data_IF_267831275882
#
_entry.id   IF_267831275882
#
_cell.length_a   1.000
_cell.length_b   1.000
_cell.length_c   1.000
_cell.angle_alpha   90.00
_cell.angle_beta   90.00
_cell.angle_gamma   90.00
#
_symmetry.space_group_name_H-M   'P 1'
#
loop_
_entity.id
_entity.type
_entity.pdbx_description
1 polymer ?
#
# COMPACT_ATOMS: atom_id res chain seq x y z
N UNK A 1 11.31 15.15 3.11
CA UNK A 1 11.73 14.08 3.79
C UNK A 1 13.05 14.02 4.34
N UNK A 2 14.24 13.57 3.58
CA UNK A 2 15.66 13.32 4.04
C UNK A 2 16.40 14.38 5.05
N UNK A 3 16.14 15.20 4.90
CA UNK A 3 16.40 16.15 6.23
C UNK A 3 16.06 16.51 7.26
N UNK A 4 14.62 15.98 7.59
CA UNK A 4 14.08 15.70 8.53
C UNK A 4 14.48 14.57 9.04
N UNK A 5 14.45 13.65 8.26
CA UNK A 5 14.96 11.92 9.03
C UNK A 5 17.14 12.52 9.20
N UNK A 6 17.39 12.83 8.72
CA UNK A 6 18.77 13.31 9.31
C UNK A 6 19.08 14.34 10.77
N UNK A 7 17.96 15.14 10.99
CA UNK A 7 17.61 15.81 12.22
C UNK A 7 17.75 14.83 13.19
N UNK A 8 16.56 13.49 12.90
CA UNK A 8 16.40 12.73 14.28
C UNK A 8 17.34 11.89 14.43
N UNK A 9 17.89 11.44 13.31
CA UNK A 9 19.26 10.33 13.42
C UNK A 9 20.18 10.97 14.56
N UNK A 10 20.53 12.51 13.95
CA UNK A 10 21.26 13.03 14.40
C UNK A 10 21.34 13.09 16.27
N UNK A 11 19.77 13.80 16.21
CA UNK A 11 18.89 13.85 17.83
C UNK A 11 19.42 12.61 18.45
N UNK A 12 19.19 11.25 17.97
CA UNK A 12 19.45 10.34 18.57
C UNK A 12 20.72 10.19 18.63
N UNK A 13 21.59 10.10 18.15
CA UNK A 13 23.59 9.70 18.41
C UNK A 13 23.64 10.80 19.52
N UNK A 14 23.03 11.91 19.45
CA UNK A 14 23.43 12.60 20.50
C UNK A 14 22.80 12.11 21.85
N UNK A 15 21.83 11.96 22.00
CA UNK A 15 20.66 10.82 23.42
C UNK A 15 21.87 10.60 23.80
N UNK A 16 21.76 9.21 23.00
CA UNK A 16 23.18 7.92 23.14
C UNK A 16 24.36 8.24 24.19
N UNK A 17 24.93 9.63 23.16
CA UNK A 17 26.56 9.77 23.47
C UNK A 17 26.46 10.16 25.16
N UNK A 18 25.39 11.52 25.18
CA UNK A 18 25.49 12.50 26.17
C UNK A 18 24.76 10.80 27.25
N UNK A 19 23.93 10.36 27.26
CA UNK A 19 23.72 8.81 28.33
C UNK A 19 24.61 8.57 28.59
N UNK A 20 26.06 7.74 27.28
CA UNK A 20 27.30 7.46 27.71
C UNK A 20 28.24 7.89 28.72
N UNK A 21 28.34 8.75 28.56
CA UNK A 21 28.72 9.90 28.94
C UNK A 21 28.38 10.25 30.51
N UNK A 22 27.08 10.30 30.76
CA UNK A 22 26.61 10.51 32.26
C UNK A 22 27.00 9.46 33.00
N UNK A 23 26.58 8.10 32.16
CA UNK A 23 27.18 6.71 32.81
C UNK A 23 28.53 6.18 33.16
N UNK A 24 29.46 6.85 32.32
CA UNK A 24 30.45 6.72 32.35
C UNK A 24 31.01 7.73 34.01
N UNK A 25 30.29 9.05 34.42
CA UNK A 25 30.45 9.61 35.33
C UNK A 25 30.10 9.23 36.20
N UNK A 26 29.20 8.39 36.17
CA UNK A 26 28.06 7.84 37.52
C UNK A 26 29.49 6.22 37.59
N UNK A 27 30.17 5.61 36.68
CA UNK A 27 30.88 4.61 37.05
C UNK A 27 32.14 5.36 37.82
N UNK A 28 32.37 6.29 37.10
CA UNK A 28 33.81 6.83 38.00
C UNK A 28 34.01 7.19 38.93
N UNK A 29 32.54 7.74 39.57
CA UNK A 29 32.31 8.44 40.55
C UNK A 29 31.93 6.98 42.22
N UNK A 30 31.76 5.91 41.45
CA UNK A 30 31.40 4.95 42.49
C UNK A 30 32.62 3.85 42.59
N UNK A 31 33.55 3.97 41.28
CA UNK A 31 34.64 3.27 41.75
C UNK A 31 35.86 4.16 42.42
N UNK A 32 35.87 5.77 42.39
CA UNK A 32 36.32 6.46 43.30
C UNK A 32 35.80 6.32 44.88
N UNK A 33 34.53 6.10 45.38
CA UNK A 33 33.68 5.81 46.31
C UNK A 33 34.78 4.22 46.91
N UNK A 34 34.40 2.95 45.97
CA UNK A 34 35.13 1.95 46.36
C UNK A 34 36.52 2.10 46.81
N UNK A 35 37.34 3.40 46.58
CA UNK A 35 38.52 2.79 46.87
C UNK A 35 38.85 3.96 47.96
N UNK A 36 37.85 5.11 48.53
CA UNK A 36 37.64 5.96 49.65
C UNK A 36 37.22 4.86 50.56
N UNK A 37 36.51 4.22 50.74
CA UNK A 37 35.73 3.47 51.61
C UNK A 37 36.45 2.45 52.18
N UNK A 38 37.71 1.96 51.52
CA UNK A 38 38.95 1.23 51.75
C UNK A 38 39.57 2.09 52.56
N UNK A 39 39.84 3.25 52.65
CA UNK A 39 40.50 4.50 53.53
C UNK A 39 39.56 4.85 54.88
N UNK A 40 38.77 4.08 55.16
CA UNK A 40 37.85 4.71 56.60
C UNK A 40 37.13 6.26 56.71
N UNK A 41 37.15 7.07 55.11
CA UNK A 41 36.77 8.58 54.45
C UNK A 41 35.21 8.50 54.95
N UNK A 42 35.05 9.26 55.56
CA UNK A 42 33.58 9.78 55.49
C UNK A 42 33.03 10.31 54.73
N UNK A 43 31.94 9.14 53.58
CA UNK A 43 31.44 9.89 52.14
C UNK A 43 30.23 10.72 52.54
N UNK A 44 29.23 11.40 52.22
CA UNK A 44 28.53 12.10 52.16
C UNK A 44 27.64 11.36 51.46
N UNK A 45 26.07 10.85 52.12
CA UNK A 45 24.95 10.13 51.10
C UNK A 45 24.30 10.78 50.34
N UNK A 46 24.64 11.85 50.22
CA UNK A 46 24.00 12.90 49.17
C UNK A 46 24.76 12.49 47.73
N UNK A 47 26.07 12.08 47.83
CA UNK A 47 27.13 12.07 46.69
C UNK A 47 26.34 10.72 46.12
N UNK A 48 26.39 9.09 46.93
CA UNK A 48 26.20 8.49 46.62
C UNK A 48 24.54 7.83 46.08
N UNK A 49 23.41 8.93 45.96
CA UNK A 49 22.43 8.89 45.21
C UNK A 49 22.53 9.24 44.11
N UNK A 50 22.87 10.62 43.88
CA UNK A 50 23.65 11.02 42.64
C UNK A 50 24.37 10.21 41.58
N UNK A 51 25.54 9.73 42.02
CA UNK A 51 26.00 8.70 41.01
C UNK A 51 25.20 7.35 40.59
N UNK A 52 24.64 6.84 41.47
CA UNK A 52 22.95 6.07 41.41
C UNK A 52 22.17 6.25 40.26
N UNK A 53 22.06 7.88 40.62
CA UNK A 53 20.84 8.10 39.57
C UNK A 53 21.51 8.41 38.25
N UNK A 54 22.75 9.12 38.59
CA UNK A 54 23.40 9.26 36.87
C UNK A 54 23.65 8.09 36.37
N UNK A 55 24.06 6.76 37.24
CA UNK A 55 23.97 5.40 35.96
C UNK A 55 22.52 4.99 35.56
N UNK A 56 21.17 5.20 36.23
CA UNK A 56 20.63 4.91 36.25
C UNK A 56 20.00 5.73 34.80
N UNK A 57 19.56 7.33 34.60
CA UNK A 57 19.97 7.75 33.81
C UNK A 57 21.14 7.44 32.68
N UNK A 58 22.30 7.57 32.43
CA UNK A 58 22.82 7.14 31.75
C UNK A 58 22.35 5.45 30.99
N UNK A 59 22.23 4.59 31.70
CA UNK A 59 21.42 3.28 31.57
C UNK A 59 20.66 3.39 30.44
N UNK A 60 19.43 4.20 31.06
CA UNK A 60 18.32 4.64 29.84
C UNK A 60 18.62 5.16 28.96
N UNK A 61 19.25 6.25 28.89
CA UNK A 61 19.91 6.96 28.10
C UNK A 61 20.64 6.83 26.98
N UNK A 62 21.49 5.85 27.63
CA UNK A 62 22.72 5.46 26.40
C UNK A 62 22.56 4.13 26.03
N UNK A 63 22.28 3.05 27.09
CA UNK A 63 22.00 1.66 26.63
C UNK A 63 20.58 1.36 26.31
N UNK A 64 19.82 1.83 26.82
CA UNK A 64 17.92 1.42 26.66
C UNK A 64 17.75 1.55 24.76
N UNK A 65 17.95 2.73 24.21
CA UNK A 65 17.87 3.06 22.94
C UNK A 65 18.67 1.58 21.73
N UNK A 66 20.04 2.08 22.47
CA UNK A 66 20.67 0.58 21.28
C UNK A 66 20.00 -0.51 21.92
N UNK A 67 19.52 -1.25 22.99
CA UNK A 67 18.94 -2.42 23.39
C UNK A 67 17.38 -2.56 22.51
N UNK A 68 17.03 -1.06 22.77
CA UNK A 68 15.71 -1.05 21.79
C UNK A 68 15.86 -1.70 20.65
N UNK A 69 16.68 -0.80 19.56
CA UNK A 69 16.96 -1.16 18.35
C UNK A 69 17.71 -2.67 17.71
N UNK A 70 18.17 -2.94 18.59
CA UNK A 70 18.73 -4.22 19.35
C UNK A 70 17.59 -5.59 18.81
N UNK A 71 16.48 -5.26 19.79
CA UNK A 71 15.34 -5.95 20.20
C UNK A 71 14.30 -5.70 18.88
N UNK A 72 14.29 -4.79 18.22
CA UNK A 72 13.43 -4.53 17.29
C UNK A 72 13.92 -5.25 15.95
N UNK A 73 15.53 -4.96 15.67
CA UNK A 73 15.78 -5.86 14.56
C UNK A 73 15.90 -7.31 14.67
N UNK A 74 15.93 -8.25 15.96
CA UNK A 74 15.63 -9.04 15.91
C UNK A 74 13.99 -9.70 16.05
N UNK A 75 13.08 -8.87 16.18
CA UNK A 75 11.65 -9.15 16.06
C UNK A 75 11.22 -9.11 14.60
N UNK A 76 11.85 -7.48 14.05
CA UNK A 76 11.69 -7.72 12.68
C UNK A 76 12.08 -9.22 11.87
N UNK A 77 13.42 -9.85 12.42
CA UNK A 77 13.70 -11.04 11.79
C UNK A 77 13.13 -12.22 12.30
N UNK A 78 12.59 -11.97 13.17
CA UNK A 78 11.66 -13.06 13.64
C UNK A 78 10.31 -13.33 12.75
N UNK A 79 9.58 -12.31 12.42
CA UNK A 79 8.63 -11.68 11.71
C UNK A 79 8.81 -12.51 10.03
N UNK A 80 9.88 -11.59 10.18
CA UNK A 80 10.52 -12.27 8.07
C UNK A 80 10.09 -14.13 8.70
N UNK A 81 10.60 -14.47 9.52
CA UNK A 81 11.10 -15.86 9.73
C UNK A 81 9.09 -16.73 9.42
N UNK A 82 8.70 -16.04 10.59
CA UNK A 82 7.33 -16.48 10.41
C UNK A 82 6.02 -16.44 8.88
N UNK A 83 6.78 -14.99 8.19
CA UNK A 83 5.61 -14.71 7.19
C UNK A 83 6.61 -15.49 6.01
N UNK A 84 7.26 -15.79 5.93
CA UNK A 84 8.14 -16.42 4.68
C UNK A 84 8.17 -17.91 5.35
N UNK A 85 8.98 -18.30 6.13
CA UNK A 85 9.17 -19.80 6.58
C UNK A 85 7.98 -20.86 5.80
N UNK A 86 6.87 -20.38 5.80
CA UNK A 86 6.17 -21.81 5.18
C UNK A 86 5.60 -21.92 3.50
N UNK A 87 6.96 -20.36 2.86
CA UNK A 87 6.49 -20.53 1.64
C UNK A 87 8.24 -21.92 1.23
N UNK A 88 7.55 -22.69 0.07
CA UNK A 88 8.67 -23.51 -0.78
C UNK A 88 9.76 -22.61 -1.37
N UNK A 89 11.00 -23.16 -1.40
CA UNK A 89 12.65 -22.21 -1.27
C UNK A 89 11.98 -22.02 -3.31
N UNK A 90 11.59 -22.59 -3.84
CA UNK A 90 10.57 -22.02 -5.43
C UNK A 90 10.09 -21.06 -5.61
N UNK A 91 9.10 -20.35 -4.27
CA UNK A 91 8.29 -19.73 -4.05
C UNK A 91 9.40 -18.61 -3.89
N UNK A 92 10.51 -18.60 -3.58
CA UNK A 92 11.34 -17.17 -3.48
C UNK A 92 11.86 -16.54 -4.08
N UNK A 93 12.04 -15.96 -4.40
CA UNK A 93 13.16 -14.79 -5.56
C UNK A 93 13.64 -13.89 -4.80
N UNK A 94 14.85 -14.03 -5.11
CA UNK A 94 16.11 -13.20 -4.07
C UNK A 94 16.79 -12.58 -5.36
N UNK A 95 16.43 -10.99 -4.84
CA UNK A 95 16.53 -9.73 -5.03
C UNK A 95 18.38 -9.12 -4.86
N UNK A 96 18.96 -7.81 -5.14
CA UNK A 96 20.18 -7.57 -4.55
C UNK A 96 19.47 -6.57 -4.01
N UNK A 97 18.81 -5.50 -4.68
CA UNK A 97 18.06 -4.30 -4.38
C UNK A 97 17.03 -4.17 -4.76
N UNK A 98 16.08 -3.15 -3.97
CA UNK A 98 14.59 -2.75 -4.37
C UNK A 98 14.44 -2.30 -5.95
N UNK A 99 15.16 -1.76 -6.55
CA UNK A 99 15.68 -0.47 -7.60
C UNK A 99 15.76 -2.34 -8.71
N UNK A 100 15.73 -3.28 -8.13
CA UNK A 100 15.98 -4.90 -9.11
C UNK A 100 14.19 -5.56 -9.50
N UNK A 101 13.44 -4.64 -8.38
CA UNK A 101 12.25 -5.04 -8.61
C UNK A 101 11.60 -4.01 -10.13
N UNK A 102 11.91 -4.53 -10.94
CA UNK A 102 11.68 -3.67 -11.96
C UNK A 102 10.74 -4.03 -12.65
N UNK A 103 9.96 -3.37 -14.14
CA UNK A 103 8.72 -3.27 -14.45
C UNK A 103 8.38 -4.93 -14.97
N UNK A 104 8.93 -5.98 -14.67
CA UNK A 104 8.77 -7.39 -14.76
C UNK A 104 10.14 -8.00 -14.63
N UNK A 105 10.10 -8.90 -14.22
CA UNK A 105 10.57 -10.48 -13.41
C UNK A 105 9.75 -11.52 -13.71
N UNK A 106 11.01 -12.80 -13.31
CA UNK A 106 10.47 -14.29 -13.95
C UNK A 106 9.69 -14.91 -12.41
N UNK A 107 8.81 -15.37 -12.55
CA UNK A 107 8.40 -16.21 -10.97
C UNK A 107 7.26 -17.61 -12.16
N UNK A 108 8.08 -18.83 -10.67
CA UNK A 108 7.69 -19.98 -11.56
C UNK A 108 8.12 -20.34 -12.42
N UNK A 109 8.71 -19.78 -13.69
CA UNK A 109 9.19 -20.19 -14.75
C UNK A 109 8.08 -19.64 -16.07
N UNK A 110 7.30 -18.50 -15.58
CA UNK A 110 6.63 -17.53 -15.55
C UNK A 110 6.76 -15.62 -15.59
N UNK A 111 6.94 -15.67 -17.19
CA UNK A 111 7.82 -13.91 -17.24
C UNK A 111 6.28 -13.05 -17.13
N UNK A 112 6.86 -12.39 -15.82
CA UNK A 112 5.49 -10.89 -15.56
C UNK A 112 5.82 -9.71 -15.68
N UNK A 113 4.91 -8.75 -16.31
CA UNK A 113 4.99 -7.77 -16.44
C UNK A 113 3.91 -6.90 -15.56
N UNK A 114 4.46 -5.27 -15.23
CA UNK A 114 3.59 -4.27 -14.91
C UNK A 114 2.66 -4.50 -15.66
N UNK A 115 1.04 -4.12 -15.55
CA UNK A 115 0.49 -3.53 -16.13
C UNK A 115 0.61 -2.37 -16.82
N UNK A 116 1.24 -1.56 -15.53
CA UNK A 116 1.23 0.30 -15.69
C UNK A 116 2.17 0.48 -16.42
N UNK A 117 3.24 -0.63 -17.16
CA UNK A 117 3.72 -0.22 -18.51
C UNK A 117 3.10 0.41 -19.46
N UNK A 118 1.68 -0.20 -19.34
CA UNK A 118 0.57 -0.06 -20.94
C UNK A 118 0.01 1.56 -20.58
N UNK A 119 0.13 2.28 -21.67
CA UNK A 119 -0.68 3.40 -21.79
C UNK A 119 -2.60 3.01 -20.93
N UNK A 120 -2.75 2.39 -21.50
CA UNK A 120 -4.06 2.04 -21.60
C UNK A 120 -4.70 0.50 -20.50
N UNK A 121 -3.86 1.03 -19.63
CA UNK A 121 -4.12 0.18 -18.65
C UNK A 121 -5.25 -0.37 -17.99
N UNK A 122 -5.67 -1.24 -18.05
CA UNK A 122 -7.22 -1.18 -16.74
C UNK A 122 -7.34 -2.33 -16.73
N UNK A 123 -6.14 -3.30 -16.32
CA UNK A 123 -5.99 -4.19 -15.00
C UNK A 123 -5.93 -3.52 -13.87
N UNK A 124 -6.49 -2.56 -12.71
CA UNK A 124 -6.42 -1.93 -11.70
C UNK A 124 -7.58 -2.02 -10.96
N UNK A 125 -6.96 -3.45 -10.17
CA UNK A 125 -7.67 -3.69 -8.75
C UNK A 125 -8.37 -2.73 -7.64
N UNK A 126 -9.58 -2.96 -7.60
CA UNK A 126 -10.25 -1.86 -6.63
C UNK A 126 -10.41 -2.71 -5.44
N UNK A 127 -9.42 -2.33 -4.46
CA UNK A 127 -9.32 -2.69 -2.84
C UNK A 127 -10.12 -3.15 -1.91
N UNK A 128 -11.32 -3.56 -2.60
CA UNK A 128 -12.43 -4.01 -1.39
C UNK A 128 -12.40 -4.80 -0.71
N UNK A 129 -12.06 -4.83 0.47
CA UNK A 129 -11.44 -5.89 1.29
C UNK A 129 -12.64 -6.79 1.29
N UNK A 130 -14.08 -6.72 1.12
CA UNK A 130 -14.99 -7.80 0.85
C UNK A 130 -15.11 -8.43 -0.32
N UNK A 131 -14.76 -7.83 -1.65
CA UNK A 131 -14.08 -9.26 -3.00
C UNK A 131 -13.23 -8.60 -3.54
N UNK A 132 -12.33 -7.64 -3.17
CA UNK A 132 -10.39 -8.55 -3.67
C UNK A 132 -10.09 -9.12 -2.78
N UNK A 133 -10.11 -10.56 -2.72
CA UNK A 133 -9.25 -11.10 -2.76
C UNK A 133 -7.81 -12.24 -3.04
N UNK A 134 -7.06 -12.14 -2.24
CA UNK A 134 -5.60 -11.97 -1.97
C UNK A 134 -5.16 -13.50 -1.76
N UNK A 135 -4.40 -14.42 -2.72
CA UNK A 135 -3.26 -15.56 -1.06
C UNK A 135 -1.99 -15.52 -1.59
N UNK A 136 -1.56 -15.81 -0.35
CA UNK A 136 0.12 -15.78 -0.40
C UNK A 136 0.97 -16.94 -1.00
N UNK A 137 1.23 -15.90 -2.29
CA UNK A 137 1.66 -17.68 -3.22
C UNK A 137 3.40 -17.47 -3.16
N UNK A 138 4.16 -16.30 -3.31
CA UNK A 138 5.86 -16.51 -2.45
C UNK A 138 6.11 -14.84 -1.76
N UNK A 139 7.67 -14.60 -2.22
CA UNK A 139 8.21 -13.62 -1.69
C UNK A 139 9.46 -13.52 -2.48
N UNK A 140 9.41 -11.70 -2.66
CA UNK A 140 10.86 -11.33 -2.69
C UNK A 140 11.47 -11.10 -1.52
N UNK A 141 12.64 -11.42 -1.68
CA UNK A 141 14.00 -11.36 -0.30
C UNK A 141 15.07 -10.31 -0.89
N UNK A 142 15.39 -9.69 -0.39
CA UNK A 142 16.44 -8.71 -0.51
C UNK A 142 17.72 -9.11 0.44
N UNK A 143 18.78 -8.88 -0.35
CA UNK A 143 20.27 -8.87 0.57
C UNK A 143 20.57 -8.40 1.96
N UNK A 144 19.54 -7.49 2.35
CA UNK A 144 19.22 -6.08 3.39
C UNK A 144 18.32 -6.98 4.81
N UNK A 145 17.75 -8.17 4.13
CA UNK A 145 16.81 -9.24 4.96
C UNK A 145 14.99 -8.55 4.87
N UNK A 146 14.83 -7.43 4.16
CA UNK A 146 13.77 -7.24 3.53
C UNK A 146 13.32 -7.99 3.19
N UNK A 147 11.94 -8.11 2.83
CA UNK A 147 10.86 -8.80 2.14
C UNK A 147 9.66 -8.48 1.73
N UNK A 148 8.72 -8.91 0.82
CA UNK A 148 7.51 -8.15 -0.24
C UNK A 148 6.95 -9.67 -0.28
N UNK A 149 5.90 -9.84 -0.19
CA UNK A 149 4.91 -11.00 -0.10
C UNK A 149 4.01 -11.03 -1.61
N UNK A 150 4.26 -12.05 -2.35
CA UNK A 150 3.38 -12.22 -3.38
C UNK A 150 2.32 -13.02 -3.57
N UNK A 151 1.33 -12.01 -3.66
CA UNK A 151 0.24 -12.56 -3.55
C UNK A 151 -0.69 -12.69 -5.23
N UNK A 152 -1.19 -14.10 -4.81
CA UNK A 152 -2.31 -13.86 -6.02
C UNK A 152 -3.31 -13.60 -6.09
N UNK A 153 -4.00 -12.25 -7.02
CA UNK A 153 -5.45 -12.09 -7.23
C UNK A 153 -6.06 -13.26 -7.26
N UNK A 154 -7.31 -13.02 -6.09
CA UNK A 154 -8.52 -14.19 -7.24
C UNK A 154 -8.98 -13.44 -8.30
N UNK A 155 -9.40 -14.63 -9.26
CA UNK A 155 -10.02 -14.00 -10.37
C UNK A 155 -11.10 -14.99 -11.44
N UNK A 156 -12.08 -14.23 -12.28
CA UNK A 156 -12.89 -15.53 -12.73
C UNK A 156 -12.31 -16.16 -13.50
N UNK A 157 -11.12 -15.59 -14.32
CA UNK A 157 -10.25 -16.64 -15.15
C UNK A 157 -9.53 -17.49 -15.02
N UNK A 158 -9.57 -17.36 -13.29
CA UNK A 158 -8.04 -18.17 -12.96
C UNK A 158 -6.71 -18.11 -13.13
N UNK A 159 -6.30 -17.03 -14.08
CA UNK A 159 -4.93 -16.43 -14.33
C UNK A 159 -4.02 -15.73 -13.47
N UNK A 160 -2.86 -16.04 -12.77
CA UNK A 160 -2.39 -15.99 -12.42
C UNK A 160 -1.76 -13.87 -12.02
N UNK A 161 -2.63 -13.57 -11.61
CA UNK A 161 -2.36 -11.74 -11.49
C UNK A 161 -1.85 -11.40 -9.95
N UNK A 162 -0.33 -10.78 -10.35
CA UNK A 162 0.07 -10.97 -9.05
C UNK A 162 0.08 -9.43 -8.15
N UNK A 163 -0.10 -9.07 -6.75
CA UNK A 163 -0.36 -7.92 -5.96
C UNK A 163 1.08 -7.87 -5.14
N UNK A 164 1.94 -6.99 -5.49
CA UNK A 164 3.45 -7.26 -4.57
C UNK A 164 3.28 -6.48 -3.67
N UNK A 165 2.28 -6.05 -3.19
CA UNK A 165 2.33 -5.73 -1.90
C UNK A 165 2.72 -4.13 -0.87
N UNK A 166 3.46 -3.67 -2.14
CA UNK A 166 4.72 -2.60 -2.25
C UNK A 166 4.45 -1.38 -3.88
N UNK A 167 3.92 -2.18 -4.27
CA UNK A 167 3.49 -1.29 -5.60
C UNK A 167 1.98 -1.65 -5.85
N UNK A 168 1.23 -0.64 -6.15
CA UNK A 168 -0.45 -0.49 -6.22
C UNK A 168 -0.29 -0.93 -8.24
N UNK A 169 0.59 -2.08 -8.25
CA UNK A 169 0.26 -2.00 -10.05
C UNK A 169 0.32 -3.61 -9.95
N UNK A 170 -0.56 -4.42 -10.62
CA UNK A 170 -0.78 -5.62 -10.72
C UNK A 170 0.16 -6.13 -11.76
N UNK A 171 0.83 -7.10 -11.86
CA UNK A 171 2.05 -7.69 -12.28
C UNK A 171 0.67 -9.35 -13.29
N UNK A 172 1.19 -9.14 -14.63
CA UNK A 172 0.48 -10.37 -15.19
C UNK A 172 1.25 -11.21 -15.92
N UNK A 173 0.86 -12.60 -16.25
CA UNK A 173 1.51 -12.78 -17.57
C UNK A 173 1.53 -12.14 -18.61
N UNK A 174 2.99 -12.07 -19.30
CA UNK A 174 3.01 -11.23 -20.76
C UNK A 174 2.17 -11.68 -21.62
N UNK A 175 1.93 -13.08 -21.51
CA UNK A 175 0.75 -13.61 -22.75
C UNK A 175 -0.08 -13.87 -22.70
N UNK A 176 -0.85 -13.16 -21.44
CA UNK A 176 -2.13 -13.41 -21.23
C UNK A 176 -2.45 -11.90 -21.07
N UNK A 177 -1.47 -10.78 -20.91
CA UNK A 177 -2.21 -9.45 -20.52
C UNK A 177 -2.95 -9.04 -21.72
N UNK A 178 -3.55 -9.48 -23.13
CA UNK A 178 -4.32 -8.67 -24.39
C UNK A 178 -5.12 -9.98 -23.82
N UNK A 179 -5.56 -10.92 -23.85
CA UNK A 179 -6.08 -11.78 -23.49
C UNK A 179 -7.48 -11.14 -22.26
N UNK A 180 -6.73 -11.03 -21.23
CA UNK A 180 -7.31 -10.10 -20.20
C UNK A 180 -7.62 -9.27 -20.06
N UNK A 181 -7.13 -7.85 -20.91
CA UNK A 181 -7.79 -6.92 -21.05
C UNK A 181 -8.84 -7.15 -21.87
N UNK A 182 -8.82 -7.88 -22.90
CA UNK A 182 -10.46 -7.75 -24.02
C UNK A 182 -11.41 -8.54 -23.07
N UNK A 183 -10.96 -9.28 -22.26
CA UNK A 183 -11.95 -10.18 -21.56
C UNK A 183 -12.58 -8.80 -20.08
N UNK A 184 -11.72 -8.04 -19.28
CA UNK A 184 -12.25 -7.03 -18.57
C UNK A 184 -13.09 -6.03 -19.08
N UNK A 185 -12.15 -5.89 -20.28
CA UNK A 185 -13.24 -4.91 -21.13
C UNK A 185 -14.57 -5.07 -21.94
N UNK A 186 -14.89 -6.59 -22.32
CA UNK A 186 -15.73 -6.96 -23.17
C UNK A 186 -16.78 -7.87 -22.76
N UNK A 187 -16.34 -8.65 -21.56
CA UNK A 187 -17.15 -9.39 -21.41
C UNK A 187 -17.62 -9.76 -20.06
N UNK A 188 -16.10 -9.43 -18.98
CA UNK A 188 -16.56 -9.33 -17.43
C UNK A 188 -18.11 -9.03 -16.92
N UNK A 189 -18.53 -9.83 -15.92
CA UNK A 189 -19.86 -9.36 -15.58
C UNK A 189 -19.12 -8.06 -14.65
N UNK A 190 -20.46 -7.03 -15.36
CA UNK A 190 -20.30 -5.75 -13.86
C UNK A 190 -21.03 -5.29 -12.56
N UNK A 191 -20.73 -5.28 -11.68
CA UNK A 191 -21.57 -4.37 -10.17
C UNK A 191 -21.16 -3.14 -10.41
N UNK A 192 -22.23 -2.28 -9.59
CA UNK A 192 -22.22 -0.82 -9.35
C UNK A 192 -22.25 -0.18 -8.48
N UNK A 193 -21.37 0.81 -7.88
CA UNK A 193 -21.29 1.28 -6.73
C UNK A 193 -21.96 2.63 -6.93
N UNK A 194 -22.53 3.55 -6.01
CA UNK A 194 -23.00 4.45 -6.43
C UNK A 194 -22.33 5.38 -5.37
N UNK A 195 -21.83 6.60 -5.80
CA UNK A 195 -21.70 7.70 -4.66
C UNK A 195 -22.17 8.96 -5.23
N UNK A 196 -23.19 9.61 -4.74
CA UNK A 196 -23.86 10.62 -5.34
C UNK A 196 -23.62 12.01 -4.41
N UNK A 197 -22.78 12.20 -2.87
CA UNK A 197 -22.49 12.42 -2.27
C UNK A 197 -21.16 11.91 -1.21
N UNK A 198 -20.39 12.97 -0.76
CA UNK A 198 -19.36 12.91 0.15
C UNK A 198 -19.60 12.11 1.37
N UNK A 199 -21.05 12.75 1.75
CA UNK A 199 -21.16 12.52 2.99
C UNK A 199 -22.33 11.65 3.24
N UNK A 200 -22.78 10.66 2.09
CA UNK A 200 -23.82 9.57 1.89
C UNK A 200 -22.92 8.12 1.78
N UNK A 201 -23.58 7.08 2.68
CA UNK A 201 -22.51 5.87 2.32
C UNK A 201 -23.06 5.36 0.66
N UNK A 202 -21.93 4.78 0.34
CA UNK A 202 -22.21 4.15 -1.30
C UNK A 202 -22.78 2.84 -1.18
N UNK A 203 -23.84 2.84 -2.02
CA UNK A 203 -24.56 2.45 -2.65
C UNK A 203 -24.53 1.36 -3.29
N UNK A 204 -24.48 -0.36 -3.05
CA UNK A 204 -24.10 -1.17 -3.84
C UNK A 204 -25.21 -2.11 -4.77
N UNK A 205 -24.93 -1.88 -5.93
CA UNK A 205 -25.78 -2.29 -7.01
C UNK A 205 -25.59 -3.73 -7.41
N UNK A 206 -25.28 -4.77 -7.33
CA UNK A 206 -25.09 -6.24 -7.51
C UNK A 206 -25.22 -6.77 -9.07
N UNK A 207 -26.42 -6.34 -9.68
CA UNK A 207 -27.02 -6.41 -10.96
C UNK A 207 -27.00 -5.26 -11.94
N UNK A 208 -26.22 -4.94 -12.40
CA UNK A 208 -26.25 -4.08 -13.64
C UNK A 208 -26.15 -5.11 -15.21
N UNK A 209 -26.89 -4.54 -15.96
CA UNK A 209 -27.02 -4.73 -17.53
C UNK A 209 -25.52 -4.75 -17.97
N UNK A 210 -24.81 -5.17 -18.13
CA UNK A 210 -23.05 -4.94 -18.38
C UNK A 210 -22.73 -4.82 -19.91
N UNK A 211 -23.62 -5.56 -21.14
CA UNK A 211 -23.73 -4.91 -22.26
C UNK A 211 -24.35 -3.33 -22.19
N UNK A 212 -25.43 -3.21 -21.49
CA UNK A 212 -25.69 -1.35 -21.74
C UNK A 212 -24.60 -0.32 -21.25
N UNK A 213 -24.05 -0.76 -19.73
CA UNK A 213 -22.97 -0.42 -19.19
C UNK A 213 -21.86 0.26 -20.12
N UNK A 214 -21.45 -1.37 -21.34
CA UNK A 214 -20.43 -1.40 -22.07
C UNK A 214 -20.69 0.05 -23.25
N UNK A 215 -21.75 -0.43 -23.90
CA UNK A 215 -22.60 0.44 -24.88
C UNK A 215 -22.07 2.12 -24.36
N UNK A 216 -22.94 2.38 -23.15
CA UNK A 216 -22.79 3.46 -22.61
C UNK A 216 -21.19 4.16 -22.54
N UNK A 217 -20.56 3.61 -22.10
CA UNK A 217 -18.71 3.83 -22.07
C UNK A 217 -18.10 3.94 -23.36
N UNK A 218 -18.32 3.17 -24.18
CA UNK A 218 -18.07 3.02 -25.88
C UNK A 218 -18.52 4.39 -26.64
N UNK A 219 -20.04 4.72 -26.18
CA UNK A 219 -20.68 6.36 -26.62
C UNK A 219 -20.22 7.52 -26.40
N UNK A 220 -19.69 7.15 -24.90
CA UNK A 220 -18.92 8.35 -24.49
C UNK A 220 -17.43 8.58 -24.88
N UNK A 221 -16.92 7.49 -25.26
CA UNK A 221 -15.26 7.53 -25.47
C UNK A 221 -14.90 8.22 -27.11
N UNK A 222 -16.34 7.36 -28.14
CA UNK A 222 -16.02 7.86 -29.55
C UNK A 222 -16.97 8.85 -29.64
N UNK A 223 -17.76 9.55 -29.21
CA UNK A 223 -18.93 10.17 -29.45
C UNK A 223 -18.61 11.82 -28.25
N UNK A 224 -18.09 11.96 -27.21
CA UNK A 224 -17.64 13.07 -26.06
C UNK A 224 -16.69 14.47 -26.33
N UNK A 225 -17.57 15.03 -26.22
CA UNK A 225 -16.21 15.97 -26.63
C UNK A 225 -14.93 15.57 -24.90
N UNK A 226 -13.83 15.85 -25.81
CA UNK A 226 -12.36 16.49 -24.80
C UNK A 226 -12.44 17.20 -24.40
N UNK A 227 -12.27 17.03 -22.79
CA UNK A 227 -12.25 18.65 -22.25
C UNK A 227 -13.28 19.42 -21.77
N UNK A 228 -14.55 18.85 -21.75
CA UNK A 228 -15.39 19.76 -21.32
C UNK A 228 -15.71 19.41 -20.12
N UNK A 229 -15.25 20.16 -19.15
CA UNK A 229 -16.27 20.52 -17.50
C UNK A 229 -17.13 20.43 -17.52
N UNK A 230 -17.75 18.88 -16.89
CA UNK A 230 -19.02 19.07 -16.00
C UNK A 230 -19.05 19.81 -14.79
N UNK A 231 -20.38 20.21 -14.81
CA UNK A 231 -19.97 21.79 -13.74
C UNK A 231 -20.00 20.55 -12.12
N UNK A 232 -20.32 21.98 -10.88
CA UNK A 232 -19.41 21.08 -9.48
C UNK A 232 -20.73 20.16 -8.69
N UNK A 233 -21.93 19.80 -9.69
CA UNK A 233 -22.79 18.85 -9.12
C UNK A 233 -23.20 18.18 -9.66
N UNK A 234 -22.09 16.81 -9.86
CA UNK A 234 -21.93 15.27 -10.29
C UNK A 234 -22.34 14.29 -9.06
N UNK A 235 -22.69 13.04 -10.11
CA UNK A 235 -21.79 11.79 -8.98
C UNK A 235 -21.24 10.88 -9.81
N UNK A 236 -21.18 10.03 -8.99
CA UNK A 236 -19.72 9.14 -9.81
C UNK A 236 -20.74 7.71 -9.26
N UNK A 237 -20.42 6.82 -10.96
CA UNK A 237 -20.95 5.43 -10.78
C UNK A 237 -19.65 4.56 -11.05
N UNK A 238 -19.49 3.80 -9.87
CA UNK A 238 -18.48 3.14 -10.19
C UNK A 238 -18.45 1.72 -10.63
N UNK A 239 -18.23 1.03 -11.71
CA UNK A 239 -18.42 -0.27 -12.65
C UNK A 239 -17.06 -0.91 -12.19
N UNK A 240 -17.25 -1.91 -11.61
CA UNK A 240 -16.03 -3.11 -11.48
C UNK A 240 -16.68 -4.27 -11.74
N UNK A 241 -15.66 -5.26 -12.02
CA UNK A 241 -15.81 -6.66 -12.25
C UNK A 241 -16.19 -7.52 -11.21
N UNK A 242 -16.60 -8.27 -10.88
CA UNK A 242 -16.93 -9.58 -9.70
C UNK A 242 -16.10 -9.48 -8.68
N UNK A 243 -14.88 -9.62 -9.30
CA UNK A 243 -13.56 -9.91 -9.04
C UNK A 243 -12.78 -8.93 -8.65
N UNK A 244 -13.45 -7.84 -8.85
CA UNK A 244 -12.78 -6.58 -8.45
C UNK A 244 -11.02 -6.31 -9.32
N UNK A 245 -11.06 -7.24 -10.31
CA UNK A 245 -9.54 -6.99 -11.04
C UNK A 245 -9.85 -5.66 -11.77
N UNK A 246 -10.81 -5.35 -12.51
CA UNK A 246 -10.86 -4.15 -13.75
C UNK A 246 -12.46 -3.33 -12.95
N UNK A 247 -12.00 -2.03 -12.74
CA UNK A 247 -12.85 -0.84 -12.48
C UNK A 247 -13.12 0.20 -13.67
N UNK A 248 -13.97 0.65 -13.77
CA UNK A 248 -14.11 2.21 -14.19
C UNK A 248 -15.15 2.97 -13.59
N UNK A 249 -15.22 4.24 -13.79
CA UNK A 249 -16.12 5.36 -13.13
C UNK A 249 -16.92 6.41 -14.47
N UNK A 250 -17.56 6.54 -14.32
CA UNK A 250 -18.62 7.21 -15.02
C UNK A 250 -18.99 8.65 -14.27
N UNK A 251 -18.70 9.75 -14.21
CA UNK A 251 -19.53 11.03 -13.64
C UNK A 251 -21.06 11.37 -14.48
N UNK A 252 -21.85 11.74 -14.17
CA UNK A 252 -23.16 11.98 -14.49
C UNK A 252 -23.45 13.45 -13.92
N UNK A 253 -24.33 14.43 -14.46
CA UNK A 253 -24.80 15.87 -14.19
C UNK A 253 -26.29 15.64 -15.12
N UNK A 254 -27.49 16.17 -14.07
CA UNK A 254 -28.61 16.60 -14.83
C UNK A 254 -28.27 18.06 -15.15
N UNK A 255 -29.34 18.26 -16.34
CA UNK A 255 -28.81 19.49 -17.13
C UNK A 255 -30.52 20.04 -17.68
N UNK A 256 -30.46 21.17 -18.05
CA UNK A 256 -32.14 21.26 -18.68
C UNK A 256 -32.07 20.39 -20.06
N UNK A 257 -31.12 20.13 -20.74
CA UNK A 257 -30.80 19.24 -22.15
C UNK A 257 -31.14 17.50 -21.97
N UNK A 258 -30.70 17.26 -20.33
CA UNK A 258 -31.00 15.65 -20.15
C UNK A 258 -29.92 15.51 -19.48
N UNK A 259 -29.26 14.30 -19.08
CA UNK A 259 -28.38 13.50 -18.50
C UNK A 259 -27.12 13.48 -19.41
N UNK A 260 -26.15 14.49 -19.02
CA UNK A 260 -24.68 14.73 -19.19
C UNK A 260 -23.89 13.30 -18.39
N UNK A 261 -23.21 12.73 -19.41
CA UNK A 261 -22.13 11.87 -18.73
C UNK A 261 -20.81 11.60 -19.10
N UNK A 262 -19.95 11.67 -18.20
CA UNK A 262 -18.46 11.93 -18.72
C UNK A 262 -17.56 10.31 -18.18
N UNK A 263 -17.27 10.00 -19.21
CA UNK A 263 -15.71 8.51 -19.06
C UNK A 263 -14.58 9.21 -19.45
N UNK A 264 -13.42 8.97 -18.59
CA UNK A 264 -12.08 9.82 -18.90
C UNK A 264 -12.02 11.30 -18.80
N UNK A 265 -11.89 11.72 -20.32
CA UNK A 265 -11.91 13.28 -20.61
C UNK A 265 -12.92 12.93 -21.59
N UNK A 266 -14.08 12.06 -21.97
CA UNK A 266 -15.15 12.35 -22.63
C UNK A 266 -16.11 12.69 -21.71
N UNK A 267 -16.67 13.59 -22.67
CA UNK A 267 -17.98 14.11 -21.93
C UNK A 267 -19.13 14.34 -22.90
N UNK A 268 -20.18 13.88 -22.99
CA UNK A 268 -21.76 13.60 -23.70
C UNK A 268 -23.08 14.09 -23.31
N UNK A 269 -24.06 14.53 -24.03
CA UNK A 269 -25.52 13.87 -23.37
C UNK A 269 -25.89 12.41 -24.00
N UNK A 270 -25.99 11.89 -23.04
CA UNK A 270 -26.88 10.55 -22.92
C UNK A 270 -28.49 10.48 -24.16
N UNK A 271 -28.48 9.59 -25.12
CA UNK A 271 -29.68 9.22 -25.40
C UNK A 271 -30.82 8.85 -24.04
N UNK A 272 -32.03 9.71 -24.74
CA UNK A 272 -33.12 9.36 -23.67
C UNK A 272 -33.78 7.96 -22.72
N UNK A 273 -33.11 7.22 -23.63
CA UNK A 273 -33.04 5.78 -22.69
C UNK A 273 -31.88 4.95 -22.34
N UNK A 274 -30.50 5.55 -22.83
CA UNK A 274 -29.25 5.52 -21.55
C UNK A 274 -29.68 6.35 -20.48
N UNK A 275 -30.00 7.75 -20.46
CA UNK A 275 -30.49 8.42 -19.15
C UNK A 275 -31.24 8.04 -18.46
N UNK A 276 -32.21 7.15 -19.02
CA UNK A 276 -33.20 6.27 -18.08
C UNK A 276 -32.45 5.40 -17.49
N UNK A 277 -32.06 5.01 -17.90
CA UNK A 277 -30.37 3.57 -17.83
C UNK A 277 -29.86 3.93 -16.72
N UNK A 278 -28.76 4.83 -16.46
CA UNK A 278 -28.11 5.38 -15.48
C UNK A 278 -29.09 5.95 -14.58
N UNK A 279 -29.72 6.83 -14.28
CA UNK A 279 -31.35 7.22 -13.39
C UNK A 279 -31.94 6.02 -12.54
N UNK A 280 -31.99 4.52 -13.34
CA UNK A 280 -32.62 3.91 -12.80
C UNK A 280 -31.28 2.99 -11.87
N UNK A 281 -30.43 3.27 -11.93
CA UNK A 281 -29.29 2.55 -10.96
C UNK A 281 -29.05 3.84 -9.78
N UNK A 282 -30.17 4.99 -9.82
CA UNK A 282 -29.60 5.99 -8.35
C UNK A 282 -30.58 5.89 -7.93
N UNK A 283 -31.69 5.08 -7.93
CA UNK A 283 -33.11 4.99 -7.20
C UNK A 283 -32.96 3.45 -5.86
#
# INVERSE_FOLDING_TARGET
>A
MAFFAMILATGFIIIVVLGLAVLLLGIILDIIWGVRKKQEKKVPVVLKVFALLLTIIGVVQGIGPLAAVGIMQLKSKMEYRSEISDLPDDCIVHLKDYDDMGNEFDFRGVHYISASNFSNNIIVPWEDPDIYKTTKIGAFVFDNGKHYIINKIENDLDVNILDLGLIYDPYVPQDEYYNLTDYYKNEAPLCCKVWKDTAEEMKEIYAVDSDKVRAIRDYLEENGQRNSSMGADYGYLYFYSNDSVYYFEIQYAETEDGLVARYNDHTALLSSDDAKYIRSLLR
#
